data_IF_964013773714
#
_entry.id   IF_964013773714
#
_cell.length_a   1.000
_cell.length_b   1.000
_cell.length_c   1.000
_cell.angle_alpha   90.00
_cell.angle_beta   90.00
_cell.angle_gamma   90.00
#
_symmetry.space_group_name_H-M   'P 1'
#
loop_
_entity.id
_entity.type
_entity.pdbx_description
1 polymer ?
#
# COMPACT_ATOMS: atom_id res chain seq x y z
N UNK A 1 28.82 -4.01 7.13
CA UNK A 1 27.26 -3.51 8.03
C UNK A 1 26.34 -4.36 8.12
N UNK A 2 25.74 -4.73 9.10
CA UNK A 2 24.24 -5.03 9.26
C UNK A 2 23.52 -6.44 8.07
N UNK A 3 23.93 -7.49 8.48
CA UNK A 3 22.41 -8.22 8.17
C UNK A 3 21.59 -8.11 8.89
N UNK A 4 20.14 -8.33 7.88
CA UNK A 4 19.26 -8.76 8.30
C UNK A 4 18.64 -9.26 7.50
N UNK A 5 18.47 -10.75 7.90
CA UNK A 5 17.65 -11.72 7.52
C UNK A 5 16.26 -11.56 8.72
N UNK A 6 15.19 -12.21 7.02
CA UNK A 6 13.99 -13.08 7.92
C UNK A 6 13.04 -13.06 7.15
N UNK A 7 12.94 -13.96 6.34
CA UNK A 7 11.88 -14.48 5.67
C UNK A 7 10.72 -14.77 6.48
N UNK A 8 9.95 -14.49 6.39
CA UNK A 8 8.56 -14.06 7.04
C UNK A 8 6.93 -14.09 5.95
N UNK A 9 6.05 -15.58 6.24
CA UNK A 9 4.68 -15.88 5.54
C UNK A 9 3.84 -14.59 4.89
N UNK A 10 3.91 -15.40 3.72
CA UNK A 10 2.94 -14.62 2.75
C UNK A 10 1.55 -14.62 3.52
N UNK A 11 1.42 -13.10 4.32
CA UNK A 11 0.43 -12.33 4.74
C UNK A 11 -0.02 -11.80 3.86
N UNK A 12 -1.07 -11.82 2.81
CA UNK A 12 -1.76 -11.18 1.92
C UNK A 12 -2.32 -9.81 2.93
N UNK A 13 -1.89 -8.34 2.50
CA UNK A 13 -2.90 -7.21 2.73
C UNK A 13 -3.76 -7.30 1.83
N UNK A 14 -5.47 -6.77 2.04
CA UNK A 14 -6.44 -6.28 1.23
C UNK A 14 -5.92 -5.45 1.12
N UNK A 15 -5.88 -4.20 0.07
CA UNK A 15 -5.62 -2.79 0.58
C UNK A 15 -6.96 -1.90 -0.32
N UNK A 16 -7.79 -1.50 0.08
CA UNK A 16 -8.73 -0.94 -0.58
C UNK A 16 -8.51 0.49 -1.00
N UNK A 17 -8.88 1.45 -2.37
CA UNK A 17 -8.62 2.41 -2.35
C UNK A 17 -10.07 3.13 -1.68
N UNK A 18 -10.65 4.03 -0.82
CA UNK A 18 -11.43 4.83 0.09
C UNK A 18 -11.64 5.92 -0.66
N UNK A 19 -10.98 6.82 -0.94
CA UNK A 19 -10.77 8.48 -1.17
C UNK A 19 -10.52 8.05 -2.49
N UNK A 20 -10.22 9.29 -3.12
CA UNK A 20 -9.91 9.60 -4.59
C UNK A 20 -8.63 10.55 -4.41
N UNK A 21 -7.50 10.51 -4.95
CA UNK A 21 -6.44 10.58 -5.19
C UNK A 21 -6.39 12.10 -6.00
N UNK A 22 -7.38 12.84 -6.53
CA UNK A 22 -7.46 13.99 -6.98
C UNK A 22 -7.50 14.75 -5.16
N UNK A 23 -6.41 15.85 -5.81
CA UNK A 23 -5.58 17.10 -4.87
C UNK A 23 -4.78 16.27 -4.00
N UNK A 24 -3.89 15.17 -4.57
CA UNK A 24 -3.30 14.57 -3.21
C UNK A 24 -2.15 14.93 -4.43
N UNK A 25 -0.79 14.93 -3.41
CA UNK A 25 0.33 15.49 -3.92
C UNK A 25 0.88 14.11 -4.42
N UNK A 26 1.63 14.30 -5.32
CA UNK A 26 2.21 13.75 -6.41
C UNK A 26 2.86 11.99 -6.14
N UNK A 27 3.75 12.38 -5.07
CA UNK A 27 4.29 11.36 -4.38
C UNK A 27 2.80 10.08 -4.05
N UNK A 28 1.98 10.66 -3.26
CA UNK A 28 1.04 9.59 -2.94
C UNK A 28 0.24 9.31 -4.19
N UNK A 29 -0.12 9.95 -5.20
CA UNK A 29 -0.46 9.35 -6.37
C UNK A 29 0.49 8.41 -6.74
N UNK A 30 1.41 8.42 -7.11
CA UNK A 30 2.48 7.57 -7.42
C UNK A 30 2.57 5.77 -6.82
N UNK A 31 2.59 6.39 -5.14
CA UNK A 31 2.20 5.49 -3.97
C UNK A 31 0.97 4.26 -4.67
N UNK A 32 0.44 5.01 -4.68
CA UNK A 32 -1.41 4.38 -4.87
C UNK A 32 -1.00 3.63 -6.49
N UNK A 33 -0.93 4.43 -7.38
CA UNK A 33 -0.45 4.00 -8.72
C UNK A 33 0.17 2.54 -8.29
N UNK A 34 1.68 2.43 -7.85
CA UNK A 34 2.80 1.63 -7.58
C UNK A 34 1.76 0.73 -7.33
N UNK A 35 1.11 0.45 -5.95
CA UNK A 35 0.21 -0.39 -5.54
C UNK A 35 -1.03 -0.83 -6.38
N UNK A 36 -1.00 -0.17 -7.11
CA UNK A 36 -2.08 -1.01 -8.49
C UNK A 36 -3.44 -0.71 -8.50
N UNK A 37 -3.40 0.36 -7.65
CA UNK A 37 -5.01 0.77 -7.26
C UNK A 37 -4.95 1.94 -8.33
N UNK A 38 -6.02 1.88 -9.69
CA UNK A 38 -6.34 2.23 -10.62
C UNK A 38 -7.70 3.02 -10.32
N UNK A 39 -8.45 2.63 -9.98
CA UNK A 39 -9.97 2.93 -9.61
C UNK A 39 -10.75 3.01 -8.64
N UNK A 40 -11.26 3.66 -8.26
CA UNK A 40 -12.48 3.79 -6.86
C UNK A 40 -12.97 2.90 -6.22
N UNK A 41 -12.61 2.42 -4.92
CA UNK A 41 -13.08 0.96 -4.40
C UNK A 41 -12.24 0.00 -5.06
N UNK A 42 -11.50 -0.11 -5.48
CA UNK A 42 -10.75 -1.19 -6.30
C UNK A 42 -9.71 -1.78 -4.98
N UNK A 43 -9.86 -3.23 -5.06
CA UNK A 43 -9.34 -4.26 -3.99
C UNK A 43 -8.04 -4.76 -4.75
N UNK A 44 -7.12 -4.33 -4.22
CA UNK A 44 -5.86 -5.36 -4.44
C UNK A 44 -4.84 -6.00 -3.38
N UNK A 45 -4.77 -7.18 -3.64
CA UNK A 45 -3.84 -8.79 -2.54
C UNK A 45 -2.63 -7.95 -3.14
N UNK A 46 -1.80 -7.28 -1.28
CA UNK A 46 -0.61 -7.07 -1.83
C UNK A 46 0.35 -7.97 -0.46
N UNK A 47 1.41 -8.43 -0.87
CA UNK A 47 2.04 -9.27 0.04
C UNK A 47 2.94 -8.28 1.22
N UNK A 48 2.70 -8.13 2.57
CA UNK A 48 2.96 -7.88 3.95
C UNK A 48 4.55 -7.71 3.93
N UNK A 49 4.94 -6.81 3.01
CA UNK A 49 6.61 -6.21 3.31
C UNK A 49 6.63 -4.97 3.80
N UNK A 50 7.85 -5.06 4.93
CA UNK A 50 7.58 -3.76 5.54
C UNK A 50 8.05 -2.67 4.25
N UNK A 51 8.45 -2.96 3.08
CA UNK A 51 8.33 -1.84 2.12
C UNK A 51 7.38 -1.59 1.87
N UNK A 52 5.98 -2.16 1.53
CA UNK A 52 4.67 -2.10 1.10
C UNK A 52 4.04 -1.60 2.49
N UNK A 53 4.31 -1.75 3.62
CA UNK A 53 3.67 -0.70 5.03
C UNK A 53 4.49 0.44 5.05
N UNK A 54 5.85 0.70 4.87
CA UNK A 54 5.97 1.85 4.46
C UNK A 54 5.26 2.66 3.44
N UNK A 55 5.03 2.16 2.44
CA UNK A 55 4.15 3.18 1.33
C UNK A 55 2.67 3.33 1.59
N UNK A 56 2.41 2.15 2.09
CA UNK A 56 0.61 2.30 2.87
C UNK A 56 0.78 3.16 4.02
N UNK A 57 1.32 2.96 5.12
CA UNK A 57 1.28 4.55 6.12
C UNK A 57 1.65 5.82 5.70
N UNK A 58 2.11 6.19 4.07
CA UNK A 58 2.41 7.32 3.19
C UNK A 58 1.00 7.65 3.22
N UNK A 59 0.37 6.81 2.61
CA UNK A 59 -0.95 7.30 1.73
C UNK A 59 -2.49 6.16 2.63
N UNK A 60 -2.33 5.91 3.89
CA UNK A 60 -2.93 5.37 5.14
C UNK A 60 -4.23 6.17 4.89
N UNK A 61 -4.35 7.56 4.95
CA UNK A 61 -5.76 8.23 5.17
C UNK A 61 -6.59 8.04 3.34
N UNK A 62 -6.20 7.41 2.22
CA UNK A 62 -6.42 7.32 1.50
C UNK A 62 -7.19 5.71 0.85
N UNK A 63 -6.60 4.78 1.45
CA UNK A 63 -6.75 3.58 1.38
C UNK A 63 -7.08 2.23 2.84
N UNK A 64 -7.77 1.86 2.76
CA UNK A 64 -8.55 0.48 3.74
C UNK A 64 -7.36 -0.35 3.63
N UNK A 65 -6.89 -0.54 4.54
CA UNK A 65 -5.94 -2.06 4.73
C UNK A 65 -7.25 -3.07 5.26
N UNK A 66 -7.12 -3.99 5.26
CA UNK A 66 -7.90 -5.26 5.59
C UNK A 66 -6.93 -6.54 6.01
N UNK A 67 -7.00 -7.37 6.88
CA UNK A 67 -6.06 -7.92 7.24
C UNK A 67 -6.45 -9.48 7.16
#
# INVERSE_FOLDING_TARGET
>A
MAKAKTAQAKKTLKVTQIKSVIGTKESHRACVRGLGLRRMHQTVEVEDTPAVRGMINKVFYLVKCEA
#
